data_IF_145322457827
#
_entry.id   IF_145322457827
#
_cell.length_a   1.000
_cell.length_b   1.000
_cell.length_c   1.000
_cell.angle_alpha   90.00
_cell.angle_beta   90.00
_cell.angle_gamma   90.00
#
_symmetry.space_group_name_H-M   'P 1'
#
loop_
_entity.id
_entity.type
_entity.pdbx_description
1 polymer ?
#
# COMPACT_ATOMS: atom_id res chain seq x y z
N UNK A 1 -46.86 22.02 -52.92
CA UNK A 1 -45.33 22.47 -53.00
C UNK A 1 -44.98 22.12 -51.34
N UNK A 2 -44.54 21.10 -51.22
CA UNK A 2 -44.17 20.42 -50.16
C UNK A 2 -43.19 20.94 -49.55
N UNK A 3 -42.97 21.86 -48.59
CA UNK A 3 -41.94 22.50 -48.15
C UNK A 3 -40.93 21.73 -47.87
N UNK A 4 -39.74 21.79 -47.44
CA UNK A 4 -38.26 21.03 -47.57
C UNK A 4 -37.89 21.54 -45.89
N UNK A 5 -38.63 20.77 -45.25
CA UNK A 5 -38.28 21.15 -43.62
C UNK A 5 -36.96 20.75 -43.15
N UNK A 6 -35.82 21.80 -43.03
CA UNK A 6 -34.53 21.31 -42.69
C UNK A 6 -34.83 21.56 -41.29
N UNK A 7 -34.54 20.21 -40.67
CA UNK A 7 -33.84 20.03 -39.38
C UNK A 7 -32.37 20.40 -38.98
N UNK A 8 -32.01 21.48 -38.46
CA UNK A 8 -30.65 21.96 -38.61
C UNK A 8 -29.95 20.78 -37.33
N UNK A 9 -29.28 20.07 -38.06
CA UNK A 9 -28.55 18.93 -37.38
C UNK A 9 -27.32 19.15 -36.49
N UNK A 10 -27.17 20.84 -36.73
CA UNK A 10 -26.04 21.09 -35.82
C UNK A 10 -26.64 22.01 -34.94
N UNK A 11 -28.17 22.09 -34.52
CA UNK A 11 -28.53 23.36 -33.39
C UNK A 11 -28.50 21.87 -32.06
N UNK A 12 -29.00 20.78 -32.27
CA UNK A 12 -28.55 19.67 -30.93
C UNK A 12 -27.20 19.45 -30.84
N UNK A 13 -26.82 19.01 -31.99
CA UNK A 13 -25.26 18.60 -32.07
C UNK A 13 -24.26 19.91 -31.30
N UNK A 14 -24.25 21.04 -31.95
CA UNK A 14 -23.77 21.64 -31.38
C UNK A 14 -23.46 21.86 -29.75
N UNK A 15 -24.72 21.51 -28.92
CA UNK A 15 -24.83 22.11 -27.51
C UNK A 15 -24.09 20.65 -26.62
N UNK A 16 -23.99 19.63 -27.65
CA UNK A 16 -23.37 18.69 -26.93
C UNK A 16 -22.07 18.49 -26.67
N UNK A 17 -21.62 19.66 -28.01
CA UNK A 17 -20.03 19.52 -28.02
C UNK A 17 -19.41 20.71 -26.74
N UNK A 18 -20.23 21.44 -26.65
CA UNK A 18 -20.04 22.76 -25.83
C UNK A 18 -20.00 22.47 -24.53
N UNK A 19 -21.07 21.22 -24.24
CA UNK A 19 -21.22 20.46 -23.12
C UNK A 19 -19.94 19.40 -22.67
N UNK A 20 -19.19 18.90 -23.41
CA UNK A 20 -18.35 17.73 -23.59
C UNK A 20 -16.79 19.13 -23.55
N UNK A 21 -16.36 19.81 -23.70
CA UNK A 21 -15.60 20.63 -24.31
C UNK A 21 -15.68 21.59 -22.87
N UNK A 22 -16.86 22.20 -22.18
CA UNK A 22 -17.11 21.83 -20.48
C UNK A 22 -16.35 21.48 -19.97
N UNK A 23 -17.04 20.00 -19.79
CA UNK A 23 -16.90 19.12 -19.07
C UNK A 23 -15.57 18.92 -18.68
N UNK A 24 -14.49 18.62 -19.81
CA UNK A 24 -12.84 18.12 -19.98
C UNK A 24 -12.39 19.72 -19.34
N UNK A 25 -12.71 20.80 -19.42
CA UNK A 25 -12.08 21.98 -19.24
C UNK A 25 -11.99 21.75 -17.42
N UNK A 26 -13.33 21.42 -17.04
CA UNK A 26 -13.87 21.22 -15.71
C UNK A 26 -12.44 20.11 -14.79
N UNK A 27 -12.15 19.09 -15.60
CA UNK A 27 -11.53 17.63 -15.78
C UNK A 27 -10.00 18.48 -14.82
N UNK A 28 -9.55 19.28 -15.79
CA UNK A 28 -8.13 19.82 -15.33
C UNK A 28 -7.99 20.48 -14.50
N UNK A 29 -8.63 21.47 -13.68
CA UNK A 29 -8.11 21.92 -12.60
C UNK A 29 -8.83 20.36 -11.35
N UNK A 30 -10.04 19.89 -11.71
CA UNK A 30 -10.11 18.76 -10.60
C UNK A 30 -9.37 17.74 -10.65
N UNK A 31 -8.43 17.49 -11.52
CA UNK A 31 -7.14 16.46 -11.38
C UNK A 31 -6.58 17.53 -10.75
N UNK A 32 -5.85 18.52 -11.26
CA UNK A 32 -4.49 19.46 -10.83
C UNK A 32 -4.89 19.44 -9.02
N UNK A 33 -6.03 19.38 -8.81
CA UNK A 33 -6.56 19.98 -7.06
C UNK A 33 -6.26 18.45 -6.19
N UNK A 34 -7.36 17.29 -7.03
CA UNK A 34 -6.99 15.96 -6.93
C UNK A 34 -5.71 15.14 -6.48
N UNK A 35 -4.45 15.41 -7.79
CA UNK A 35 -2.99 15.33 -7.88
C UNK A 35 -2.17 16.08 -7.04
N UNK A 36 -2.72 17.48 -6.84
CA UNK A 36 -1.89 18.13 -5.65
C UNK A 36 -1.15 17.57 -4.79
N UNK A 37 0.38 17.22 -5.54
CA UNK A 37 0.99 16.49 -3.45
C UNK A 37 0.97 17.77 -2.45
N UNK A 38 0.27 17.17 -1.92
CA UNK A 38 0.51 17.21 -0.48
C UNK A 38 1.84 18.36 0.09
N UNK A 39 2.12 19.29 -0.08
CA UNK A 39 3.13 20.20 0.17
C UNK A 39 3.54 20.40 1.63
N UNK A 40 4.22 19.15 1.65
CA UNK A 40 4.13 18.39 3.13
C UNK A 40 5.72 19.10 2.98
N UNK A 41 5.92 20.02 4.12
CA UNK A 41 7.07 20.95 4.16
C UNK A 41 8.49 20.44 3.68
N UNK A 42 9.19 20.30 2.32
CA UNK A 42 9.84 19.06 2.12
C UNK A 42 10.78 19.52 2.87
N UNK A 43 11.65 20.87 2.79
CA UNK A 43 12.30 21.68 3.41
C UNK A 43 13.15 20.47 4.77
N UNK A 44 12.58 19.49 5.46
CA UNK A 44 13.15 18.73 6.25
C UNK A 44 12.89 17.32 5.78
N UNK A 45 12.33 16.78 4.39
CA UNK A 45 12.53 15.64 3.91
C UNK A 45 13.84 15.79 2.70
N UNK A 46 14.26 17.87 2.36
CA UNK A 46 15.06 17.45 1.27
C UNK A 46 16.35 17.46 2.39
N UNK A 47 16.71 18.20 3.21
CA UNK A 47 18.16 17.98 4.18
C UNK A 47 18.23 16.97 4.65
N UNK A 48 17.10 15.95 4.77
CA UNK A 48 17.15 14.62 5.26
C UNK A 48 17.72 13.55 4.06
N UNK A 49 17.21 14.19 2.77
CA UNK A 49 17.68 13.35 1.16
C UNK A 49 18.91 13.57 1.03
N UNK A 50 19.87 14.27 1.37
CA UNK A 50 21.06 14.39 1.48
C UNK A 50 21.85 13.11 1.91
N UNK A 51 22.74 12.56 0.82
CA UNK A 51 23.39 11.03 0.93
C UNK A 51 24.15 11.08 1.85
N UNK A 52 24.33 11.74 3.06
CA UNK A 52 25.23 12.23 4.57
C UNK A 52 24.53 12.69 5.31
N UNK A 53 23.33 12.85 5.25
CA UNK A 53 22.34 13.25 6.53
C UNK A 53 21.08 12.24 6.51
N UNK A 54 20.93 11.41 5.65
CA UNK A 54 20.21 10.36 6.10
C UNK A 54 20.55 9.54 6.63
N UNK A 55 20.91 9.66 7.98
CA UNK A 55 20.16 8.30 9.10
C UNK A 55 19.29 7.69 8.65
N UNK A 56 18.94 6.99 7.03
CA UNK A 56 17.84 5.62 7.59
C UNK A 56 18.44 4.74 8.09
N UNK A 57 17.55 4.32 9.35
CA UNK A 57 17.86 2.80 10.10
C UNK A 57 18.77 2.17 9.04
N UNK A 58 19.65 1.65 9.07
CA UNK A 58 20.09 0.69 7.82
C UNK A 58 19.60 -0.24 8.18
N UNK A 59 18.53 -0.73 7.81
CA UNK A 59 18.42 -2.50 8.30
C UNK A 59 16.60 -2.50 7.96
N UNK A 60 15.78 -1.80 8.04
CA UNK A 60 14.36 -1.90 7.11
C UNK A 60 14.14 -1.95 5.77
N UNK A 61 13.23 -3.32 5.63
CA UNK A 61 13.07 -3.79 4.34
C UNK A 61 11.68 -3.85 4.19
N UNK A 62 11.00 -3.99 3.00
CA UNK A 62 9.62 -3.65 3.24
C UNK A 62 9.51 -4.72 1.69
N UNK A 63 8.64 -5.71 2.04
CA UNK A 63 8.39 -7.05 1.07
C UNK A 63 7.16 -6.61 0.44
N UNK A 64 6.46 -7.16 -0.90
CA UNK A 64 5.44 -7.06 -1.30
C UNK A 64 4.23 -7.66 -0.65
N UNK A 65 4.93 -8.93 0.73
CA UNK A 65 3.67 -9.85 0.82
C UNK A 65 3.48 -8.82 1.96
N UNK A 66 3.41 -7.64 2.25
CA UNK A 66 2.73 -6.74 3.47
C UNK A 66 3.55 -7.22 4.99
N UNK A 67 4.77 -7.61 4.48
CA UNK A 67 5.64 -7.39 5.84
C UNK A 67 7.09 -6.52 5.64
N UNK A 68 6.98 -6.10 6.75
CA UNK A 68 8.75 -5.39 7.05
C UNK A 68 9.47 -6.19 7.53
N UNK A 69 11.25 -5.95 7.57
CA UNK A 69 12.01 -6.53 8.12
C UNK A 69 13.03 -6.04 8.99
N UNK A 70 13.37 -5.74 10.39
CA UNK A 70 14.56 -5.44 10.96
C UNK A 70 15.68 -6.18 10.81
N UNK A 71 16.69 -5.25 9.91
CA UNK A 71 17.98 -6.35 10.53
C UNK A 71 18.48 -5.63 11.28
N UNK A 72 18.92 -6.25 12.64
CA UNK A 72 19.98 -5.74 13.20
C UNK A 72 21.51 -5.92 12.81
N UNK A 73 22.39 -5.23 13.58
CA UNK A 73 23.74 -5.63 13.55
C UNK A 73 24.10 -6.55 14.23
N UNK A 74 23.37 -7.13 14.48
CA UNK A 74 23.53 -9.25 15.29
C UNK A 74 23.48 -9.48 13.76
N UNK A 75 22.86 -9.80 13.18
CA UNK A 75 22.71 -10.79 11.65
C UNK A 75 21.02 -11.44 12.55
N UNK A 76 20.83 -10.77 13.58
CA UNK A 76 19.21 -11.21 13.84
C UNK A 76 18.15 -10.27 12.64
N UNK A 77 17.48 -10.88 12.06
CA UNK A 77 15.76 -10.11 11.52
C UNK A 77 14.58 -10.29 12.25
N UNK A 78 14.17 -9.04 12.43
CA UNK A 78 12.75 -8.93 13.20
C UNK A 78 11.72 -8.40 11.92
N UNK A 79 10.89 -9.55 11.66
CA UNK A 79 9.61 -9.58 11.16
C UNK A 79 8.47 -9.03 11.84
N UNK A 80 7.88 -8.37 10.58
CA UNK A 80 6.59 -7.33 11.29
C UNK A 80 5.46 -7.95 10.11
N UNK A 81 4.15 -7.04 10.58
CA UNK A 81 3.27 -6.99 9.51
C UNK A 81 3.08 -5.25 9.00
N UNK A 82 3.15 -5.09 8.07
CA UNK A 82 2.91 -3.37 7.78
C UNK A 82 1.11 -3.03 8.58
N UNK A 83 1.28 -1.49 8.80
CA UNK A 83 0.26 -1.31 9.16
C UNK A 83 -1.27 -1.08 8.05
N UNK A 84 -0.89 -0.91 6.86
CA UNK A 84 -1.95 -1.36 5.54
C UNK A 84 -2.54 -2.36 5.88
N UNK A 85 -2.07 -3.67 6.14
CA UNK A 85 -2.64 -4.99 6.45
C UNK A 85 -3.41 -4.93 7.58
N UNK A 86 -3.56 -4.55 8.46
CA UNK A 86 -3.87 -4.16 10.04
C UNK A 86 -5.16 -3.51 9.52
N UNK A 87 -4.88 -2.23 9.08
CA UNK A 87 -6.06 -1.19 8.76
C UNK A 87 -6.99 -2.06 8.10
N UNK A 88 -6.55 -2.95 6.70
CA UNK A 88 -7.55 -3.62 5.91
C UNK A 88 -8.08 -4.70 6.53
N UNK A 89 -7.65 -5.50 7.75
CA UNK A 89 -7.94 -6.88 8.20
C UNK A 89 -8.95 -6.73 9.44
N UNK A 90 -8.65 -5.48 9.81
CA UNK A 90 -8.63 -5.35 11.63
C UNK A 90 -8.67 -5.93 12.52
N UNK A 91 -8.96 -5.87 13.79
CA UNK A 91 -8.84 -7.42 14.38
C UNK A 91 -8.37 -8.53 13.90
N UNK A 92 -7.38 -9.46 14.14
CA UNK A 92 -6.93 -11.00 13.26
C UNK A 92 -6.32 -11.62 14.28
N UNK A 93 -6.75 -12.86 14.45
CA UNK A 93 -6.06 -13.80 15.31
C UNK A 93 -5.14 -13.84 14.65
N UNK A 94 -3.80 -14.11 14.87
CA UNK A 94 -2.14 -14.71 14.66
C UNK A 94 -2.16 -15.76 14.93
N UNK A 95 -1.95 -17.03 14.53
CA UNK A 95 -1.22 -18.57 14.28
C UNK A 95 0.18 -18.68 13.56
N UNK A 96 1.32 -18.97 14.48
CA UNK A 96 2.81 -19.30 13.97
C UNK A 96 2.27 -20.48 13.22
N UNK A 97 2.88 -20.86 12.31
CA UNK A 97 3.01 -21.41 11.39
C UNK A 97 4.60 -22.23 11.64
N UNK A 98 5.63 -21.47 11.40
CA UNK A 98 7.08 -21.59 12.34
C UNK A 98 7.28 -21.48 13.57
N UNK A 99 7.55 -22.53 14.15
CA UNK A 99 7.84 -22.48 15.55
C UNK A 99 9.27 -22.06 15.67
N UNK A 100 9.88 -21.29 17.17
CA UNK A 100 11.22 -21.56 17.49
C UNK A 100 12.12 -22.70 16.78
N UNK A 101 13.35 -22.57 16.27
CA UNK A 101 14.29 -23.04 16.02
C UNK A 101 13.84 -23.64 14.73
N UNK A 102 12.45 -23.57 13.86
CA UNK A 102 12.51 -24.07 12.66
C UNK A 102 13.54 -23.07 11.62
N UNK A 103 13.63 -23.86 10.68
CA UNK A 103 14.34 -22.89 9.71
C UNK A 103 13.49 -22.54 8.18
N UNK A 104 13.45 -21.55 7.98
CA UNK A 104 12.24 -21.08 6.84
C UNK A 104 12.86 -20.29 5.62
N UNK A 105 12.21 -20.69 4.33
CA UNK A 105 13.42 -20.15 3.32
C UNK A 105 12.42 -18.60 2.63
N UNK A 106 12.95 -17.65 2.37
CA UNK A 106 12.34 -17.00 1.64
C UNK A 106 10.95 -17.21 0.87
N UNK A 107 9.61 -16.76 1.07
CA UNK A 107 8.80 -17.31 0.70
C UNK A 107 7.72 -18.08 1.13
N UNK A 108 8.26 -19.02 1.74
CA UNK A 108 7.79 -19.78 2.96
C UNK A 108 6.69 -19.30 4.34
N UNK A 109 5.84 -19.62 4.41
CA UNK A 109 4.66 -19.31 5.22
C UNK A 109 5.80 -19.43 6.94
N UNK A 110 5.06 -18.00 7.33
CA UNK A 110 5.76 -17.42 8.89
C UNK A 110 4.27 -18.15 10.12
N UNK A 111 3.53 -17.59 9.54
CA UNK A 111 2.36 -17.43 10.39
C UNK A 111 0.95 -17.38 9.42
N UNK A 112 -0.39 -17.07 9.74
CA UNK A 112 -1.25 -16.89 9.46
C UNK A 112 -2.40 -16.09 10.71
N UNK A 113 -2.69 -14.78 9.64
CA UNK A 113 -3.74 -14.33 9.93
C UNK A 113 -4.94 -14.75 10.25
N UNK A 114 -6.04 -14.42 10.62
CA UNK A 114 -7.49 -14.69 10.24
C UNK A 114 -8.48 -14.12 10.39
N UNK A 115 -9.43 -14.04 10.45
CA UNK A 115 -10.66 -13.96 11.13
C UNK A 115 -12.16 -14.26 10.26
N UNK A 116 -13.12 -15.02 11.02
CA UNK A 116 -14.77 -15.53 10.24
C UNK A 116 -14.07 -16.29 9.27
N UNK A 117 -13.47 -17.30 9.58
CA UNK A 117 -12.81 -18.43 8.24
C UNK A 117 -12.30 -17.80 7.45
N UNK A 118 -11.45 -16.65 7.06
CA UNK A 118 -11.11 -16.16 6.45
C UNK A 118 -9.32 -16.38 6.60
N UNK A 119 -8.39 -16.41 6.14
CA UNK A 119 -7.29 -16.37 6.87
C UNK A 119 -6.07 -16.07 5.37
N UNK A 120 -4.80 -15.02 5.75
CA UNK A 120 -4.04 -14.96 4.72
C UNK A 120 -3.00 -15.33 5.66
N UNK A 121 -1.91 -15.89 4.71
CA UNK A 121 -0.47 -16.21 5.08
C UNK A 121 0.61 -15.22 4.97
N UNK A 122 1.17 -15.71 6.06
CA UNK A 122 2.32 -14.35 6.23
C UNK A 122 4.12 -14.98 5.64
N UNK A 123 4.26 -14.36 4.29
CA UNK A 123 5.11 -14.86 4.16
C UNK A 123 6.66 -14.51 4.34
N UNK A 124 7.64 -15.55 4.68
CA UNK A 124 8.92 -15.08 4.95
C UNK A 124 9.65 -14.06 3.89
N UNK A 125 10.23 -13.19 4.94
CA UNK A 125 11.04 -11.62 3.47
C UNK A 125 12.36 -12.55 3.58
N UNK A 126 12.65 -13.32 4.25
CA UNK A 126 14.37 -13.57 4.39
C UNK A 126 14.61 -15.41 4.80
N UNK A 127 15.40 -15.74 4.21
CA UNK A 127 15.75 -17.32 4.60
C UNK A 127 16.41 -17.36 6.15
N UNK A 128 16.05 -18.22 6.65
CA UNK A 128 17.05 -18.07 8.57
C UNK A 128 16.37 -19.22 9.36
N UNK A 129 17.03 -19.06 10.27
CA UNK A 129 16.69 -20.13 11.28
C UNK A 129 15.22 -19.07 12.42
N UNK A 130 14.27 -19.60 12.91
CA UNK A 130 13.19 -18.72 13.65
C UNK A 130 13.78 -18.97 15.11
N UNK A 131 14.41 -17.59 15.58
CA UNK A 131 14.91 -17.57 17.33
C UNK A 131 13.78 -17.74 18.08
N UNK A 132 12.91 -16.23 17.77
CA UNK A 132 11.82 -15.95 18.65
C UNK A 132 10.52 -16.03 18.27
N UNK A 133 9.57 -16.06 18.75
CA UNK A 133 8.00 -15.27 18.36
C UNK A 133 7.14 -14.84 19.75
N UNK A 134 6.29 -13.81 19.17
CA UNK A 134 5.95 -13.44 20.40
C UNK A 134 4.65 -13.81 20.54
N UNK A 135 4.10 -15.20 21.56
CA UNK A 135 3.39 -15.91 21.81
C UNK A 135 2.25 -14.49 22.64
N UNK A 136 2.65 -13.64 23.26
CA UNK A 136 1.25 -12.63 23.39
C UNK A 136 0.53 -12.88 22.25
N UNK A 137 0.37 -12.41 21.20
CA UNK A 137 0.00 -12.18 19.75
C UNK A 137 -1.14 -13.49 19.52
N UNK A 138 -0.92 -13.92 19.80
CA UNK A 138 -1.72 -15.41 20.32
C UNK A 138 -3.25 -14.96 20.86
N UNK A 139 -2.82 -14.61 22.07
CA UNK A 139 -3.78 -14.18 23.50
C UNK A 139 -4.82 -12.85 23.25
N UNK A 140 -3.98 -11.88 22.98
CA UNK A 140 -4.27 -10.59 22.83
C UNK A 140 -3.47 -10.35 21.43
N UNK A 141 -4.43 -10.52 19.86
CA UNK A 141 -3.66 -10.05 18.82
C UNK A 141 -3.94 -8.65 18.62
#
# INVERSE_FOLDING_TARGET
MDGFTFTDIFDTKGIEYLIIIGFLLLVIPFWIWLSSPVRIKSAVVRQVLSRNSLRIPRGIFFSGNHTWTYLEPSGMARVGLDDLLLKLTGEVGIEYVAGPMAFVQRGEPLARIGREGKHLEIMSPVSGHVELVHASLCTDP
#
